data_IF_057037672033
#
_entry.id   IF_057037672033
#
_cell.length_a   1.000
_cell.length_b   1.000
_cell.length_c   1.000
_cell.angle_alpha   90.00
_cell.angle_beta   90.00
_cell.angle_gamma   90.00
#
_symmetry.space_group_name_H-M   'P 1'
#
loop_
_entity.id
_entity.type
_entity.pdbx_description
1 polymer ?
#
# COMPACT_ATOMS: atom_id res chain seq x y z
N UNK A 1 -13.40 39.62 -17.34
CA UNK A 1 -13.41 38.22 -15.98
C UNK A 1 -14.13 37.64 -15.91
N UNK A 2 -13.38 36.03 -15.84
CA UNK A 2 -13.97 35.36 -14.73
C UNK A 2 -12.68 33.83 -15.42
N UNK A 3 -11.49 34.04 -14.03
CA UNK A 3 -10.28 33.09 -14.45
C UNK A 3 -11.32 31.67 -13.53
N UNK A 4 -11.53 30.85 -14.38
CA UNK A 4 -12.15 29.37 -13.59
C UNK A 4 -10.64 29.30 -13.27
N UNK A 5 -10.07 29.11 -12.04
CA UNK A 5 -9.18 28.27 -11.26
C UNK A 5 -10.03 27.14 -11.03
N UNK A 6 -9.57 26.16 -12.20
CA UNK A 6 -9.96 24.60 -11.74
C UNK A 6 -8.70 24.35 -10.81
N UNK A 7 -9.45 24.22 -9.24
CA UNK A 7 -8.61 23.96 -8.28
C UNK A 7 -8.18 22.18 -8.77
N UNK A 8 -6.97 21.93 -9.03
CA UNK A 8 -6.49 20.48 -8.98
C UNK A 8 -6.90 20.23 -7.93
N UNK A 9 -8.13 19.06 -7.81
CA UNK A 9 -8.43 18.55 -6.82
C UNK A 9 -7.50 17.45 -6.63
N UNK A 10 -7.05 17.19 -5.33
CA UNK A 10 -5.57 16.61 -5.32
C UNK A 10 -6.93 14.93 -5.15
N UNK A 11 -6.48 14.46 -6.21
CA UNK A 11 -7.22 12.70 -6.97
C UNK A 11 -6.62 12.07 -5.78
N UNK A 12 -7.21 12.55 -4.64
CA UNK A 12 -6.82 10.94 -3.65
C UNK A 12 -8.34 9.84 -4.42
N UNK A 13 -7.55 8.86 -3.97
CA UNK A 13 -8.95 7.73 -4.53
C UNK A 13 -8.26 6.36 -3.73
N UNK A 14 -9.42 5.67 -4.16
CA UNK A 14 -9.49 3.73 -3.30
C UNK A 14 -9.11 2.94 -4.60
N UNK A 15 -8.53 1.62 -4.53
CA UNK A 15 -8.74 0.82 -5.70
C UNK A 15 -10.11 -0.27 -4.70
N UNK A 16 -10.42 -0.95 -5.99
CA UNK A 16 -11.16 -1.77 -5.71
C UNK A 16 -10.05 -3.06 -4.57
N UNK A 17 -10.90 -4.07 -4.27
CA UNK A 17 -10.17 -4.96 -3.62
C UNK A 17 -9.51 -5.77 -4.95
N UNK A 18 -8.21 -5.94 -4.31
CA UNK A 18 -7.42 -6.85 -5.73
C UNK A 18 -6.33 -8.28 -4.90
N UNK A 19 -5.75 -9.20 -5.80
CA UNK A 19 -5.02 -9.88 -5.28
C UNK A 19 -3.39 -8.69 -4.96
N UNK A 20 -2.42 -9.39 -3.94
CA UNK A 20 -1.41 -8.58 -3.65
C UNK A 20 -0.55 -8.68 -4.65
N UNK A 21 -0.75 -9.60 -6.10
CA UNK A 21 0.03 -9.74 -7.25
C UNK A 21 -0.13 -8.13 -7.53
N UNK A 22 -1.87 -8.21 -7.86
CA UNK A 22 -2.20 -7.08 -8.88
C UNK A 22 -1.86 -5.48 -7.89
N UNK A 23 -1.85 -5.47 -6.64
CA UNK A 23 -1.80 -4.58 -5.79
C UNK A 23 -0.37 -4.02 -5.96
N UNK A 24 0.81 -5.01 -5.98
CA UNK A 24 2.48 -4.78 -6.86
C UNK A 24 2.05 -3.62 -7.91
N UNK A 25 1.75 -4.84 -8.95
CA UNK A 25 1.43 -4.00 -10.53
C UNK A 25 0.77 -2.64 -10.57
N UNK A 26 0.07 -2.41 -9.30
CA UNK A 26 -1.25 -1.23 -9.87
C UNK A 26 -0.34 0.21 -9.28
N UNK A 27 0.68 -0.28 -8.02
CA UNK A 27 1.39 0.37 -7.18
C UNK A 27 2.49 1.03 -8.28
N UNK A 28 3.13 0.41 -8.83
CA UNK A 28 4.06 1.01 -10.12
C UNK A 28 3.07 2.01 -10.90
N UNK A 29 2.03 1.29 -11.27
CA UNK A 29 1.53 2.28 -12.66
C UNK A 29 0.51 3.43 -11.67
N UNK A 30 0.67 3.08 -10.64
CA UNK A 30 0.21 4.54 -9.48
C UNK A 30 1.41 5.63 -9.42
N UNK A 31 3.06 5.49 -9.04
CA UNK A 31 3.89 5.85 -9.16
C UNK A 31 4.16 6.45 -10.49
N UNK A 32 3.96 5.24 -11.78
CA UNK A 32 3.99 6.40 -12.80
C UNK A 32 3.66 7.41 -13.14
N UNK A 33 1.52 7.67 -12.56
CA UNK A 33 0.95 8.50 -12.46
C UNK A 33 1.28 9.46 -11.74
N UNK A 34 2.62 9.57 -11.04
CA UNK A 34 2.73 10.90 -10.02
C UNK A 34 2.08 10.39 -8.69
N UNK A 35 1.13 9.33 -8.57
CA UNK A 35 0.65 9.14 -7.03
C UNK A 35 1.65 8.79 -5.87
N UNK A 36 1.20 9.19 -4.66
CA UNK A 36 1.64 7.93 -3.38
C UNK A 36 0.04 7.14 -3.17
N UNK A 37 0.65 5.67 -2.77
CA UNK A 37 -0.22 4.91 -1.72
C UNK A 37 0.21 5.33 0.15
N UNK A 38 -0.71 5.98 0.37
CA UNK A 38 -1.07 6.37 1.74
C UNK A 38 -1.51 5.36 2.86
N UNK A 39 -2.04 4.43 2.74
CA UNK A 39 -2.60 3.45 3.00
C UNK A 39 -2.94 1.76 2.17
N UNK A 40 -2.43 0.82 2.66
CA UNK A 40 -3.23 -0.65 2.25
C UNK A 40 -4.06 -0.85 3.32
N UNK A 41 -5.05 -0.98 3.25
CA UNK A 41 -5.73 -2.50 4.25
C UNK A 41 -5.67 -3.72 3.02
N UNK A 42 -5.53 -4.25 3.97
CA UNK A 42 -5.79 -6.09 3.90
C UNK A 42 -6.85 -7.32 4.47
N UNK A 43 -7.03 -8.23 3.65
CA UNK A 43 -7.86 -8.87 4.22
C UNK A 43 -7.48 -10.46 3.44
N UNK A 44 -7.87 -11.66 4.56
CA UNK A 44 -7.79 -12.96 4.05
C UNK A 44 -8.12 -13.23 2.51
N UNK A 45 -7.86 -13.76 1.21
CA UNK A 45 -8.10 -14.38 0.21
C UNK A 45 -9.12 -15.30 0.63
N UNK A 46 -9.10 -16.04 1.54
CA UNK A 46 -9.46 -17.45 1.78
C UNK A 46 -8.92 -18.56 0.94
N UNK A 47 -7.37 -18.29 0.14
CA UNK A 47 -6.35 -19.46 -0.24
C UNK A 47 -5.65 -20.23 0.80
N UNK A 48 -5.65 -21.22 0.25
CA UNK A 48 -5.01 -22.50 1.38
C UNK A 48 -3.61 -21.84 1.63
N UNK A 49 -2.67 -21.37 0.72
CA UNK A 49 -1.52 -20.42 0.42
C UNK A 49 -1.26 -19.97 1.49
N UNK A 50 -0.04 -19.31 1.82
CA UNK A 50 0.38 -17.82 2.38
C UNK A 50 1.72 -17.81 1.77
N UNK A 51 1.31 -17.01 0.61
CA UNK A 51 1.67 -16.31 -0.11
C UNK A 51 1.62 -14.40 -0.85
N UNK A 52 1.78 -13.41 -1.52
CA UNK A 52 0.87 -12.57 -1.81
C UNK A 52 0.31 -12.71 -2.06
N UNK A 53 -0.82 -13.40 -2.87
CA UNK A 53 -1.54 -13.87 -3.45
C UNK A 53 -3.11 -14.27 -2.56
N UNK A 54 -2.51 -14.79 -1.07
CA UNK A 54 -3.43 -15.17 0.23
C UNK A 54 -3.89 -13.82 1.05
N UNK A 55 -3.71 -12.76 0.27
CA UNK A 55 -4.30 -11.24 0.32
C UNK A 55 -5.11 -10.70 -0.44
N UNK A 56 -6.29 -10.18 0.14
CA UNK A 56 -6.97 -9.01 -0.79
C UNK A 56 -6.24 -8.11 -0.19
N UNK A 57 -5.61 -6.85 -0.97
CA UNK A 57 -5.55 -5.55 -0.75
C UNK A 57 -6.01 -4.56 -1.24
N UNK A 58 -6.36 -3.52 -1.13
CA UNK A 58 -7.27 -2.25 -1.06
C UNK A 58 -6.37 -1.03 -0.77
N UNK A 59 -5.68 -0.13 -1.82
CA UNK A 59 -5.03 0.80 -1.81
C UNK A 59 -5.38 2.39 -1.86
N UNK A 60 -5.29 3.26 -0.93
CA UNK A 60 -5.47 4.17 -0.82
C UNK A 60 -4.58 5.31 -1.01
N UNK A 61 -4.95 6.18 -2.05
CA UNK A 61 -3.55 7.16 -2.53
C UNK A 61 -4.21 8.49 -2.83
N UNK A 62 -3.30 9.24 -3.11
CA UNK A 62 -3.37 10.18 -3.32
C UNK A 62 -1.95 11.05 -4.20
N UNK A 63 -1.99 12.54 -4.81
CA UNK A 63 -1.32 12.92 -5.42
C UNK A 63 0.11 13.30 -4.53
N UNK A 64 1.13 12.54 -5.33
CA UNK A 64 2.65 13.01 -4.87
C UNK A 64 3.15 14.39 -4.68
N UNK A 65 2.70 15.27 -3.96
CA UNK A 65 2.92 16.80 -4.21
C UNK A 65 4.51 16.58 -3.86
N UNK A 66 5.04 16.04 -2.54
CA UNK A 66 5.85 16.12 -1.96
C UNK A 66 6.91 15.49 -2.75
N UNK A 67 6.61 14.55 -4.01
CA UNK A 67 7.64 13.89 -4.52
C UNK A 67 8.11 12.73 -3.84
N UNK A 68 7.70 12.38 -2.90
CA UNK A 68 8.12 11.13 -1.71
C UNK A 68 8.52 9.84 -2.33
N UNK A 69 9.77 9.33 -2.32
CA UNK A 69 9.99 7.65 -2.33
C UNK A 69 9.40 7.30 -1.51
N UNK A 70 8.47 6.11 -2.06
CA UNK A 70 7.18 5.33 -1.86
C UNK A 70 7.57 3.83 -2.01
N UNK A 71 7.08 3.16 -1.26
CA UNK A 71 7.07 1.63 -0.83
C UNK A 71 5.88 0.94 -0.52
N UNK A 72 5.43 -0.02 -1.27
CA UNK A 72 4.39 -1.07 -0.44
C UNK A 72 5.10 -2.42 -0.46
N UNK A 73 4.87 -3.12 0.62
CA UNK A 73 5.05 -4.41 1.29
C UNK A 73 3.87 -5.02 1.99
N UNK A 74 4.24 -6.62 1.92
CA UNK A 74 3.19 -7.65 2.50
C UNK A 74 4.56 -8.43 3.47
N UNK A 75 4.45 -8.72 4.90
CA UNK A 75 5.53 -9.40 5.50
C UNK A 75 4.50 -10.16 6.84
N UNK A 76 5.00 -11.27 7.45
CA UNK A 76 4.48 -11.82 8.32
C UNK A 76 4.95 -11.64 9.69
N UNK A 77 6.02 -10.67 9.58
CA UNK A 77 6.59 -9.39 10.84
C UNK A 77 7.06 -8.58 10.40
N UNK A 78 6.09 -7.95 11.20
CA UNK A 78 6.43 -5.87 11.07
C UNK A 78 7.90 -5.66 12.02
N UNK A 79 8.42 -6.26 12.71
CA UNK A 79 9.54 -5.54 13.10
C UNK A 79 10.79 -6.15 11.80
N UNK A 80 10.81 -7.26 11.84
CA UNK A 80 11.65 -7.46 9.78
C UNK A 80 11.46 -6.69 9.35
N UNK A 81 10.47 -6.68 8.88
CA UNK A 81 10.10 -5.71 7.78
C UNK A 81 10.29 -4.10 7.63
N UNK A 82 10.32 -3.74 9.11
CA UNK A 82 10.68 -2.16 9.18
C UNK A 82 11.89 -1.93 9.09
N UNK A 83 12.76 -2.96 9.71
CA UNK A 83 14.10 -3.04 9.69
C UNK A 83 14.70 -2.98 8.24
N UNK A 84 14.37 -4.29 7.59
CA UNK A 84 14.30 -4.06 6.50
C UNK A 84 14.39 -2.98 5.44
N UNK A 85 13.19 -2.44 5.44
CA UNK A 85 13.26 -1.03 5.14
C UNK A 85 13.63 0.29 5.25
N UNK A 86 14.42 -0.02 6.70
CA UNK A 86 14.96 1.51 7.91
C UNK A 86 16.26 1.23 7.38
N UNK A 87 17.03 0.29 7.16
CA UNK A 87 18.43 -0.17 6.12
C UNK A 87 18.67 0.79 4.85
N UNK A 88 17.24 0.73 4.46
CA UNK A 88 17.23 1.13 3.19
C UNK A 88 16.67 2.65 3.03
N UNK A 89 16.76 3.33 3.83
CA UNK A 89 16.69 5.00 4.30
C UNK A 89 15.13 5.42 4.10
N UNK A 90 14.59 4.15 3.96
CA UNK A 90 12.67 4.35 4.30
C UNK A 90 12.29 4.20 5.96
N UNK A 91 10.82 4.67 5.83
CA UNK A 91 10.18 4.55 7.22
C UNK A 91 8.64 4.27 7.07
N UNK A 92 8.47 3.06 8.26
CA UNK A 92 7.11 3.14 7.88
C UNK A 92 5.95 4.34 8.18
N UNK A 93 5.39 4.29 6.95
CA UNK A 93 4.25 5.59 7.16
C UNK A 93 2.55 5.32 7.66
N UNK A 94 2.92 3.52 7.16
CA UNK A 94 1.76 3.23 7.48
C UNK A 94 1.39 1.67 7.50
N UNK A 95 0.66 1.00 8.33
CA UNK A 95 0.58 -0.26 8.12
C UNK A 95 -1.49 -0.66 8.99
N UNK A 96 -1.84 -2.21 8.13
CA UNK A 96 -2.94 -2.95 8.61
C UNK A 96 -2.32 -4.20 8.80
N UNK A 97 -3.01 -5.14 9.26
CA UNK A 97 -2.92 -6.44 9.37
C UNK A 97 -4.31 -7.02 9.55
N UNK A 98 -4.29 -8.07 8.92
CA UNK A 98 -5.02 -9.52 9.04
C UNK A 98 -4.48 -10.46 9.36
N UNK A 99 -5.38 -11.12 10.12
CA UNK A 99 -4.69 -12.48 10.72
C UNK A 99 -6.00 -13.83 10.51
N UNK A 100 -5.35 -14.52 10.13
CA UNK A 100 -6.20 -15.93 9.39
C UNK A 100 -6.53 -16.34 10.52
N UNK A 101 -7.86 -16.18 10.47
CA UNK A 101 -9.06 -17.22 11.72
C UNK A 101 -8.40 -18.62 12.18
N UNK A 102 -8.27 -18.91 11.51
CA UNK A 102 -7.91 -20.79 11.09
C UNK A 102 -6.80 -21.46 11.45
N UNK A 103 -5.26 -20.47 11.18
CA UNK A 103 -3.81 -20.42 11.80
C UNK A 103 -3.43 -19.17 12.47
N UNK A 104 -3.99 -18.03 12.96
CA UNK A 104 -3.59 -16.91 13.82
C UNK A 104 -2.12 -16.21 12.94
N UNK A 105 -2.30 -16.75 11.44
CA UNK A 105 -1.11 -15.93 10.76
C UNK A 105 -1.47 -14.84 10.57
N UNK A 106 -0.64 -13.70 10.74
CA UNK A 106 -0.35 -12.39 10.46
C UNK A 106 0.02 -11.97 9.23
N UNK A 107 -0.66 -11.03 8.26
CA UNK A 107 0.31 -10.33 6.99
C UNK A 107 0.10 -8.80 7.63
N UNK A 108 0.88 -8.43 7.55
CA UNK A 108 1.38 -6.79 7.95
C UNK A 108 1.50 -6.29 6.75
N UNK A 109 0.40 -5.08 6.06
CA UNK A 109 0.70 -4.79 4.77
C UNK A 109 1.21 -3.33 4.38
N UNK A 110 1.86 -3.19 4.32
CA UNK A 110 3.12 -1.56 5.24
C UNK A 110 3.04 -0.84 4.08
N UNK A 111 3.14 0.62 4.20
CA UNK A 111 3.65 1.62 3.21
C UNK A 111 4.31 2.33 4.11
N UNK A 112 5.34 2.37 3.34
CA UNK A 112 6.86 2.82 3.37
C UNK A 112 7.14 4.63 3.06
N UNK A 113 7.85 5.50 3.25
CA UNK A 113 8.01 6.80 2.54
C UNK A 113 9.64 7.28 3.08
N UNK A 114 10.24 8.49 2.10
CA UNK A 114 11.45 8.88 2.42
C UNK A 114 11.45 10.05 1.55
#
# INVERSE_FOLDING_TARGET
MLACLLGNVAAAGTTEWMSGNDAFRRADKLRGFGMIVTRMDCKDSGQRTLDVGSALVRMHYTQNSKMLDWRIDGWNHLGENKDYWAERGYRLASHTVFVRKTSGLRLYCTVYNK
#
